data_IF_483192350903
#
_entry.id   IF_483192350903
#
_cell.length_a   1.000
_cell.length_b   1.000
_cell.length_c   1.000
_cell.angle_alpha   90.00
_cell.angle_beta   90.00
_cell.angle_gamma   90.00
#
_symmetry.space_group_name_H-M   'P 1'
#
loop_
_entity.id
_entity.type
_entity.pdbx_description
1 polymer ?
#
# COMPACT_ATOMS: atom_id res chain seq x y z
N UNK A 1 11.73 8.59 -20.04
CA UNK A 1 11.01 8.27 -18.99
C UNK A 1 10.33 7.15 -18.56
N UNK A 2 11.55 6.06 -18.58
CA UNK A 2 10.86 4.18 -18.54
C UNK A 2 11.67 3.87 -17.06
N UNK A 3 11.23 4.69 -16.05
CA UNK A 3 11.21 3.72 -14.75
C UNK A 3 10.48 4.54 -13.91
N UNK A 4 10.67 3.84 -12.35
CA UNK A 4 9.98 3.96 -11.07
C UNK A 4 9.98 5.31 -10.43
N UNK A 5 8.61 6.36 -10.54
CA UNK A 5 8.86 7.39 -9.94
C UNK A 5 8.58 7.39 -8.61
N UNK A 6 9.06 7.21 -7.43
CA UNK A 6 8.75 6.87 -6.04
C UNK A 6 8.46 8.36 -5.40
N UNK A 7 8.37 9.28 -6.03
CA UNK A 7 8.18 10.73 -5.78
C UNK A 7 6.68 10.76 -6.43
N UNK A 8 6.53 10.80 -7.38
CA UNK A 8 5.17 10.22 -7.76
C UNK A 8 4.21 9.87 -6.79
N UNK A 9 4.60 8.46 -6.49
CA UNK A 9 3.94 7.15 -6.01
C UNK A 9 3.40 7.89 -4.63
N UNK A 10 4.31 8.28 -4.29
CA UNK A 10 4.60 8.90 -2.58
C UNK A 10 3.34 10.36 -2.85
N UNK A 11 3.73 11.17 -3.58
CA UNK A 11 2.78 12.11 -3.80
C UNK A 11 0.99 12.03 -4.17
N UNK A 12 0.89 10.59 -5.14
CA UNK A 12 -0.49 10.12 -5.14
C UNK A 12 -1.32 9.39 -4.46
N UNK A 13 -0.25 8.67 -3.55
CA UNK A 13 -0.64 8.24 -2.18
C UNK A 13 -1.10 9.31 -0.71
N UNK A 14 0.19 10.58 -0.50
CA UNK A 14 -0.65 11.27 0.21
C UNK A 14 -1.22 11.58 -0.30
N UNK A 15 -2.17 12.74 -1.47
CA UNK A 15 -3.23 13.16 -1.80
C UNK A 15 -4.34 12.35 -1.19
N UNK A 16 -4.37 11.09 -2.20
CA UNK A 16 -5.75 10.08 -1.63
C UNK A 16 -5.96 9.59 -0.35
N UNK A 17 -4.94 9.56 0.79
CA UNK A 17 -4.94 9.75 1.59
C UNK A 17 -5.81 10.69 2.83
N UNK A 18 -5.63 12.23 1.78
CA UNK A 18 -6.32 13.41 2.55
C UNK A 18 -8.24 13.32 1.61
N UNK A 19 -8.09 12.05 0.98
CA UNK A 19 -9.73 12.12 0.01
C UNK A 19 -10.94 11.14 1.10
N UNK A 20 -11.66 11.27 0.39
CA UNK A 20 -12.90 10.34 1.03
C UNK A 20 -12.52 8.72 1.16
N UNK A 21 -11.52 8.19 0.43
CA UNK A 21 -11.41 7.12 0.73
C UNK A 21 -10.31 6.15 1.50
N UNK A 22 -9.83 7.16 2.16
CA UNK A 22 -9.07 6.92 3.47
C UNK A 22 -7.34 5.66 3.25
N UNK A 23 -7.13 5.83 4.25
CA UNK A 23 -6.07 4.30 3.96
C UNK A 23 -6.44 3.00 3.44
N UNK A 24 -7.55 2.67 3.78
CA UNK A 24 -7.90 1.17 2.98
C UNK A 24 -7.92 1.16 1.57
N UNK A 25 -8.95 2.24 0.97
CA UNK A 25 -8.74 2.54 -0.43
C UNK A 25 -7.47 2.53 -1.20
N UNK A 26 -6.48 3.55 -0.13
CA UNK A 26 -5.09 3.57 -1.27
C UNK A 26 -4.33 2.27 -0.87
N UNK A 27 -4.25 1.60 0.17
CA UNK A 27 -3.59 0.42 0.07
C UNK A 27 -4.51 -0.69 -1.02
N UNK A 28 -4.96 -0.73 -0.88
CA UNK A 28 -6.18 -1.63 -1.90
C UNK A 28 -5.89 -1.33 -3.77
N UNK A 29 -5.91 -0.42 -4.26
CA UNK A 29 -5.57 0.16 -5.65
C UNK A 29 -4.40 -0.72 -6.11
N UNK A 30 -3.22 -1.11 -4.87
CA UNK A 30 -2.29 -1.85 -5.17
C UNK A 30 -1.99 -2.99 -5.38
N UNK A 31 -3.37 -3.70 -5.02
CA UNK A 31 -3.70 -5.15 -5.59
C UNK A 31 -3.38 -5.25 -6.95
N UNK A 32 -3.94 -4.33 -7.45
CA UNK A 32 -3.46 -4.60 -9.18
C UNK A 32 -2.41 -4.91 -9.83
N UNK A 33 -1.51 -4.96 -8.69
CA UNK A 33 -0.22 -5.12 -8.91
C UNK A 33 0.55 -6.18 -8.93
N UNK A 34 1.23 -7.16 -9.69
CA UNK A 34 1.93 -8.08 -9.71
C UNK A 34 2.51 -7.99 -8.21
N UNK A 35 2.94 -9.28 -7.61
CA UNK A 35 3.51 -9.30 -6.41
C UNK A 35 3.27 -8.61 -4.63
N UNK A 36 2.19 -8.08 -5.10
CA UNK A 36 0.99 -7.69 -4.74
C UNK A 36 0.14 -8.57 -3.54
N UNK A 37 0.07 -8.87 -2.16
CA UNK A 37 -1.00 -10.18 -1.81
C UNK A 37 -1.95 -9.25 -1.06
N UNK A 38 -3.34 -9.47 -1.37
CA UNK A 38 -4.38 -9.23 -0.67
C UNK A 38 -4.87 -10.39 0.53
N UNK A 39 -4.69 -10.16 1.39
CA UNK A 39 -5.46 -11.10 2.56
C UNK A 39 -6.94 -10.41 2.73
N UNK A 40 -7.64 -11.48 2.48
CA UNK A 40 -9.24 -10.58 3.07
C UNK A 40 -9.46 -10.84 4.61
N UNK A 41 -10.25 -9.94 5.15
CA UNK A 41 -10.55 -10.25 6.72
C UNK A 41 -11.44 -11.33 6.66
N UNK A 42 -10.48 -11.96 8.25
CA UNK A 42 -11.86 -13.17 7.91
C UNK A 42 -12.31 -13.03 9.41
N UNK A 43 -13.62 -13.31 9.48
CA UNK A 43 -14.50 -13.50 10.76
C UNK A 43 -14.51 -14.77 11.44
N UNK A 44 -13.47 -15.31 11.95
CA UNK A 44 -13.92 -16.48 12.92
C UNK A 44 -14.65 -16.41 14.37
N UNK A 45 -15.01 -17.50 14.39
CA UNK A 45 -15.49 -17.38 15.90
C UNK A 45 -15.11 -17.12 16.79
N UNK A 46 -13.78 -18.04 17.29
CA UNK A 46 -12.62 -17.56 18.39
C UNK A 46 -11.34 -16.01 18.27
N UNK A 47 -11.41 -16.00 16.71
CA UNK A 47 -10.08 -14.35 16.37
C UNK A 47 -10.69 -14.38 14.87
N UNK A 48 -10.97 -12.88 14.90
CA UNK A 48 -11.27 -12.01 13.80
C UNK A 48 -9.69 -11.57 13.18
N UNK A 49 -9.63 -12.31 11.93
CA UNK A 49 -8.50 -11.43 11.34
C UNK A 49 -8.69 -10.10 10.22
N UNK A 50 -8.48 -9.14 10.25
CA UNK A 50 -8.33 -7.63 9.88
C UNK A 50 -7.69 -8.48 8.73
N UNK A 51 -8.39 -7.17 7.77
CA UNK A 51 -7.99 -7.34 6.37
C UNK A 51 -6.56 -6.97 6.25
N UNK A 52 -5.66 -7.56 5.77
CA UNK A 52 -3.79 -7.31 5.39
C UNK A 52 -3.22 -7.37 3.59
N UNK A 53 -2.83 -6.10 3.55
CA UNK A 53 -2.09 -6.03 2.50
C UNK A 53 -0.78 -6.29 2.23
N UNK A 54 0.04 -7.17 1.42
CA UNK A 54 1.57 -7.09 1.35
C UNK A 54 2.08 -6.66 0.21
N UNK A 55 3.06 -5.92 0.23
CA UNK A 55 3.86 -5.44 -0.83
C UNK A 55 5.30 -6.14 -0.30
N UNK A 56 5.97 -6.72 -1.35
CA UNK A 56 7.05 -6.97 -0.90
C UNK A 56 7.31 -7.46 0.28
N UNK A 57 8.09 -7.06 1.20
CA UNK A 57 8.67 -7.82 2.55
C UNK A 57 7.52 -7.01 3.72
N UNK A 58 6.44 -5.99 2.75
CA UNK A 58 5.86 -5.31 3.82
C UNK A 58 4.07 -5.76 4.03
N UNK A 59 3.91 -5.99 5.37
CA UNK A 59 2.51 -5.79 5.28
C UNK A 59 1.90 -4.77 5.80
N UNK A 60 0.63 -4.45 5.38
CA UNK A 60 -0.48 -3.38 5.77
C UNK A 60 -1.09 -3.40 6.43
N UNK A 61 -1.54 -3.11 7.29
CA UNK A 61 -3.56 -3.04 8.07
C UNK A 61 -3.63 -2.08 8.38
N UNK A 62 -5.41 -1.88 7.95
CA UNK A 62 -5.98 -0.55 8.96
C UNK A 62 -6.13 -0.98 10.38
N UNK A 63 -5.47 -0.01 11.69
CA UNK A 63 -6.02 -0.50 12.78
C UNK A 63 -7.37 0.07 12.94
N UNK A 64 -7.90 -0.67 14.05
CA UNK A 64 -8.84 0.01 14.69
C UNK A 64 -9.33 1.46 14.72
N UNK A 65 -8.28 2.19 15.05
CA UNK A 65 -8.79 3.86 15.04
C UNK A 65 -8.54 4.23 13.81
N UNK A 66 -8.32 3.87 12.51
CA UNK A 66 -8.07 3.75 10.96
C UNK A 66 -6.76 4.46 10.80
N UNK A 67 -5.88 4.36 11.51
CA UNK A 67 -4.48 4.41 11.28
C UNK A 67 -3.78 3.16 10.19
N UNK A 68 -2.21 3.32 10.09
CA UNK A 68 -1.82 2.13 8.83
C UNK A 68 -0.98 1.55 9.41
N UNK A 69 -1.12 0.19 9.98
CA UNK A 69 0.14 -0.14 10.89
C UNK A 69 0.71 -0.94 9.75
N UNK A 70 2.08 -0.54 9.59
CA UNK A 70 3.27 -1.57 8.55
C UNK A 70 3.88 -2.55 9.86
N UNK A 71 4.23 -3.43 9.45
CA UNK A 71 5.22 -4.70 9.87
C UNK A 71 5.99 -5.63 8.92
N UNK A 72 7.41 -5.66 9.24
CA UNK A 72 8.31 -5.71 8.20
C UNK A 72 8.27 -7.49 8.56
N UNK A 73 8.06 -8.11 7.32
CA UNK A 73 7.80 -9.31 7.50
C UNK A 73 9.37 -9.86 6.82
N UNK A 74 10.09 -10.93 7.24
CA UNK A 74 11.15 -11.96 6.48
C UNK A 74 10.98 -13.40 6.93
N UNK A 75 10.65 -14.06 6.16
CA UNK A 75 10.27 -15.24 6.10
C UNK A 75 8.87 -15.90 6.75
N UNK A 76 7.89 -14.85 6.72
CA UNK A 76 6.48 -15.04 7.88
C UNK A 76 6.82 -14.51 9.27
N UNK A 77 8.40 -14.24 9.90
CA UNK A 77 8.19 -13.58 11.01
C UNK A 77 7.96 -12.03 10.75
N UNK A 78 7.28 -11.08 11.84
CA UNK A 78 7.30 -9.99 11.96
C UNK A 78 8.91 -9.74 12.71
N UNK A 79 9.58 -8.59 11.86
CA UNK A 79 10.76 -8.19 12.59
C UNK A 79 10.59 -6.86 13.13
N UNK A 80 9.70 -5.71 12.69
CA UNK A 80 9.74 -4.62 13.32
C UNK A 80 7.85 -3.96 13.02
N UNK A 81 7.34 -3.83 13.83
CA UNK A 81 5.84 -3.09 13.62
C UNK A 81 5.65 -1.09 13.93
N UNK A 82 4.85 -1.00 13.01
CA UNK A 82 4.96 0.45 13.33
C UNK A 82 4.02 1.43 13.11
N UNK A 83 2.90 2.07 13.49
CA UNK A 83 2.03 2.47 12.92
C UNK A 83 2.41 4.11 12.17
N UNK A 84 2.27 4.36 11.20
CA UNK A 84 2.60 5.22 10.15
C UNK A 84 1.68 6.81 10.66
N UNK A 85 2.65 7.43 10.76
CA UNK A 85 1.63 8.84 10.62
C UNK A 85 0.91 9.04 9.11
N UNK A 86 -0.25 9.49 8.59
CA UNK A 86 -0.76 10.14 7.46
C UNK A 86 0.55 10.11 6.39
N UNK A 87 1.37 11.64 6.86
CA UNK A 87 2.37 11.89 5.86
C UNK A 87 3.68 10.90 5.92
N UNK A 88 3.60 9.73 6.61
CA UNK A 88 4.96 8.83 6.49
C UNK A 88 4.42 7.31 5.51
N UNK A 89 3.16 7.40 5.47
CA UNK A 89 2.12 6.52 4.16
C UNK A 89 3.02 6.61 3.25
N UNK A 90 2.63 7.44 2.35
CA UNK A 90 3.41 7.87 0.70
C UNK A 90 4.49 7.04 0.80
N UNK A 91 5.33 7.84 1.34
CA UNK A 91 6.89 7.66 1.56
C UNK A 91 7.34 6.24 1.86
N UNK A 92 6.62 5.48 2.93
CA UNK A 92 6.86 3.84 3.18
C UNK A 92 6.06 3.08 2.25
N UNK A 93 5.12 3.26 1.14
CA UNK A 93 4.05 2.44 -0.15
C UNK A 93 5.54 2.55 -0.87
N UNK A 94 6.03 4.43 -1.35
CA UNK A 94 6.50 4.02 -2.62
C UNK A 94 8.52 3.09 -1.92
N UNK A 95 8.40 2.72 -0.97
CA UNK A 95 10.23 2.78 -0.83
C UNK A 95 9.86 1.10 -0.61
N UNK A 96 8.67 0.71 -0.22
CA UNK A 96 8.41 -0.83 -0.65
C UNK A 96 8.00 -1.72 -2.12
N UNK A 97 7.22 -0.39 -2.90
CA UNK A 97 7.02 -0.40 -4.39
C UNK A 97 8.45 -0.19 -5.09
N UNK A 98 9.27 0.32 -4.89
CA UNK A 98 10.58 0.17 -5.29
C UNK A 98 11.60 -0.97 -5.00
N UNK A 99 10.91 -1.68 -4.12
CA UNK A 99 11.87 -3.08 -3.78
C UNK A 99 11.08 -4.29 -4.63
N UNK A 100 9.63 -4.08 -4.85
CA UNK A 100 8.99 -4.83 -5.92
C UNK A 100 9.77 -4.34 -7.46
N UNK A 101 9.73 -3.62 -7.26
CA UNK A 101 10.47 -3.33 -8.68
C UNK A 101 11.80 -3.78 -9.01
N UNK A 102 12.57 -3.82 -7.55
CA UNK A 102 14.17 -4.16 -8.39
C UNK A 102 14.07 -5.93 -8.06
N UNK A 103 12.67 -6.34 -7.51
CA UNK A 103 12.46 -7.99 -7.65
C UNK A 103 12.08 -8.50 -8.64
N UNK A 104 11.13 -7.75 -9.37
CA UNK A 104 10.01 -8.20 -10.63
C UNK A 104 10.65 -7.34 -12.12
N UNK A 105 11.80 -6.35 -11.59
CA UNK A 105 12.45 -5.44 -13.08
C UNK A 105 11.17 -4.50 -13.50
N UNK A 106 11.58 -3.63 -14.60
CA UNK A 106 10.73 -2.56 -14.78
C UNK A 106 9.65 -3.45 -15.96
N UNK A 107 9.15 -4.54 -16.25
CA UNK A 107 8.10 -4.74 -16.66
C UNK A 107 7.33 -4.40 -15.35
N UNK A 108 7.07 -4.57 -14.08
CA UNK A 108 5.60 -4.02 -13.22
C UNK A 108 5.08 -2.78 -13.38
N UNK A 109 6.34 -1.89 -13.70
CA UNK A 109 6.05 -0.33 -13.78
C UNK A 109 4.84 0.22 -14.55
N UNK A 110 4.26 -0.65 -15.26
CA UNK A 110 3.13 0.05 -15.88
C UNK A 110 1.94 -0.43 -15.32
N UNK A 111 2.34 -1.58 -14.59
CA UNK A 111 0.84 -1.83 -13.42
C UNK A 111 0.98 -1.09 -12.44
N UNK A 112 2.06 -0.67 -11.58
CA UNK A 112 2.16 0.43 -10.69
C UNK A 112 1.47 1.88 -11.00
N UNK A 113 2.05 2.52 -12.33
CA UNK A 113 1.60 3.45 -12.69
C UNK A 113 0.11 3.67 -13.07
N UNK A 114 -0.87 2.40 -13.45
CA UNK A 114 -1.97 2.42 -13.63
C UNK A 114 -2.74 2.43 -12.42
N UNK A 115 -1.64 1.46 -11.19
CA UNK A 115 -2.59 1.97 -9.57
C UNK A 115 -2.36 3.09 -9.23
N UNK A 116 -1.38 3.90 -9.76
CA UNK A 116 -1.45 4.95 -9.51
C UNK A 116 -2.00 6.19 -9.57
N UNK A 117 -2.63 6.40 -11.24
CA UNK A 117 -3.32 6.84 -12.01
C UNK A 117 -4.72 6.46 -11.38
N UNK A 118 -5.08 5.33 -11.11
CA UNK A 118 -6.48 5.44 -9.86
C UNK A 118 -6.47 6.34 -9.14
N UNK A 119 -4.92 6.07 -8.23
CA UNK A 119 -5.46 6.88 -6.92
C UNK A 119 -5.38 8.44 -7.45
N UNK A 120 -4.89 8.78 -8.21
CA UNK A 120 -5.02 10.45 -8.59
C UNK A 120 -6.38 10.98 -9.32
N UNK A 121 -6.95 9.85 -9.87
CA UNK A 121 -8.23 10.49 -10.32
C UNK A 121 -9.47 10.21 -9.55
N UNK A 122 -9.35 8.99 -8.48
CA UNK A 122 -9.90 8.90 -6.96
C UNK A 122 -9.61 9.94 -6.13
N UNK A 123 -8.40 10.11 -5.75
CA UNK A 123 -8.11 11.14 -4.56
C UNK A 123 -8.68 12.55 -4.95
N UNK A 124 -8.72 12.93 -5.77
CA UNK A 124 -8.79 14.45 -6.39
C UNK A 124 -10.16 14.43 -6.22
N UNK A 125 -10.98 13.56 -6.63
CA UNK A 125 -12.57 14.22 -7.16
C UNK A 125 -13.66 14.38 -6.43
N UNK A 126 -12.83 14.91 -4.75
CA UNK A 126 -13.88 14.75 -4.08
C UNK A 126 -13.55 16.67 -3.56
N UNK A 127 -14.73 17.45 -4.36
CA UNK A 127 -14.83 18.70 -4.43
C UNK A 127 -16.45 18.64 -4.44
#
# INVERSE_FOLDING_TARGET
MTGYDQQRVSRAVGAALAGPGGVGMVVKVFCAVPGVVHQPARRGFFRSEPERILIGDWRYQVTADGRLSAAHLVNGIVLAEEILAATAVGPHIAHALAKVVNHYGLTIVPSIDAAVEMLETFGVGGN
#
